data_IF_690922216145
#
_entry.id   IF_690922216145
#
_cell.length_a   1.000
_cell.length_b   1.000
_cell.length_c   1.000
_cell.angle_alpha   90.00
_cell.angle_beta   90.00
_cell.angle_gamma   90.00
#
_symmetry.space_group_name_H-M   'P 1'
#
loop_
_entity.id
_entity.type
_entity.pdbx_description
1 polymer ?
#
# COMPACT_ATOMS: atom_id res chain seq x y z
N UNK A 1 -8.62 31.77 10.51
CA UNK A 1 -8.68 30.19 9.72
C UNK A 1 -7.68 29.50 9.56
N UNK A 2 -7.13 28.63 10.89
CA UNK A 2 -5.97 28.21 10.97
C UNK A 2 -6.30 26.46 12.00
N UNK A 3 -7.43 26.75 12.48
CA UNK A 3 -8.01 25.71 13.34
C UNK A 3 -7.18 24.44 13.19
N UNK A 4 -6.92 24.06 12.08
CA UNK A 4 -6.13 22.53 11.69
C UNK A 4 -4.94 22.75 12.53
N UNK A 5 -3.83 23.73 12.83
CA UNK A 5 -2.76 23.55 12.84
C UNK A 5 -2.80 23.80 14.87
N UNK A 6 -3.62 24.77 15.15
CA UNK A 6 -3.74 24.12 16.35
C UNK A 6 -4.60 23.36 16.95
N UNK A 7 -5.03 22.31 16.15
CA UNK A 7 -5.84 21.24 16.73
C UNK A 7 -4.65 20.05 16.37
N UNK A 8 -3.69 19.95 15.51
CA UNK A 8 -2.64 19.13 15.72
C UNK A 8 -1.81 19.33 16.49
N UNK A 9 -1.34 19.99 16.68
CA UNK A 9 -0.34 20.76 17.77
C UNK A 9 -1.11 20.57 18.82
N UNK A 10 -1.88 20.31 19.77
CA UNK A 10 -2.72 20.14 21.08
C UNK A 10 -2.80 18.46 21.34
N UNK A 11 -2.42 17.53 20.21
CA UNK A 11 -2.36 16.24 20.37
C UNK A 11 -0.78 15.62 20.97
N UNK A 12 -0.97 14.48 21.77
CA UNK A 12 -0.08 13.79 22.03
C UNK A 12 1.03 13.51 21.36
N UNK A 13 2.29 13.76 21.60
CA UNK A 13 2.92 13.17 20.24
C UNK A 13 3.24 12.18 19.75
N UNK A 14 3.03 11.39 21.10
CA UNK A 14 2.77 9.98 20.16
C UNK A 14 1.84 9.42 19.30
N UNK A 15 1.01 10.02 19.20
CA UNK A 15 -0.58 10.06 18.64
C UNK A 15 -0.24 10.17 17.37
N UNK A 16 0.94 11.90 16.91
CA UNK A 16 0.55 12.56 15.94
C UNK A 16 2.02 11.81 15.27
N UNK A 17 2.91 10.94 16.18
CA UNK A 17 3.88 9.84 15.15
C UNK A 17 3.17 8.86 14.83
N UNK A 18 1.95 8.21 15.42
CA UNK A 18 1.67 6.85 14.44
C UNK A 18 0.52 7.64 13.73
N UNK A 19 0.21 8.21 13.52
CA UNK A 19 -0.27 9.12 12.29
C UNK A 19 0.60 9.42 11.33
N UNK A 20 1.17 9.86 11.33
CA UNK A 20 2.46 10.09 10.38
C UNK A 20 3.21 8.85 9.73
N UNK A 21 3.39 7.92 10.71
CA UNK A 21 3.91 6.24 10.40
C UNK A 21 2.96 5.73 9.62
N UNK A 22 1.62 5.55 10.10
CA UNK A 22 0.40 4.74 9.35
C UNK A 22 0.12 5.28 8.26
N UNK A 23 0.35 6.75 8.05
CA UNK A 23 -0.13 7.30 6.42
C UNK A 23 0.98 7.29 5.66
N UNK A 24 2.11 7.01 6.17
CA UNK A 24 3.22 6.77 5.15
C UNK A 24 3.44 5.21 4.72
N UNK A 25 3.40 4.05 5.66
CA UNK A 25 3.49 2.93 6.04
C UNK A 25 2.46 2.01 5.05
N UNK A 26 1.30 2.99 5.15
CA UNK A 26 0.35 2.09 4.57
C UNK A 26 0.07 2.02 3.33
N UNK A 27 0.70 3.32 2.78
CA UNK A 27 0.84 3.56 1.62
C UNK A 27 1.73 2.36 0.38
N UNK A 28 2.82 2.25 1.14
CA UNK A 28 3.73 1.60 1.18
C UNK A 28 3.78 0.05 0.74
N UNK A 29 2.92 -0.59 1.58
CA UNK A 29 2.77 -2.24 1.67
C UNK A 29 1.73 -2.22 1.27
N UNK A 30 0.80 -1.75 0.17
CA UNK A 30 -0.27 -1.63 -1.06
C UNK A 30 0.62 -1.59 -2.15
N UNK A 31 1.19 -0.56 -2.13
CA UNK A 31 2.27 -0.68 -3.54
C UNK A 31 3.14 -1.65 -3.65
N UNK A 32 3.41 -2.33 -2.63
CA UNK A 32 4.70 -3.49 -3.00
C UNK A 32 4.03 -4.44 -3.10
N UNK A 33 2.30 -4.73 -2.45
CA UNK A 33 1.55 -6.33 -2.75
C UNK A 33 1.17 -6.02 -4.16
N UNK A 34 0.99 -5.05 -4.49
CA UNK A 34 0.56 -4.78 -6.25
C UNK A 34 1.49 -5.16 -6.84
N UNK A 35 3.30 -4.33 -6.77
CA UNK A 35 4.11 -4.69 -7.09
C UNK A 35 4.65 -6.06 -7.48
N UNK A 36 4.80 -7.06 -6.28
CA UNK A 36 5.03 -8.04 -6.18
C UNK A 36 3.97 -9.50 -7.09
N UNK A 37 3.05 -8.90 -7.16
CA UNK A 37 1.69 -9.63 -8.16
C UNK A 37 2.33 -9.18 -9.85
N UNK A 38 2.37 -7.70 -10.13
CA UNK A 38 3.12 -7.27 -11.53
C UNK A 38 4.30 -8.21 -11.56
N UNK A 39 5.19 -8.63 -11.00
CA UNK A 39 6.64 -9.16 -11.42
C UNK A 39 6.70 -10.42 -11.59
N UNK A 40 5.18 -11.04 -10.92
CA UNK A 40 4.99 -12.44 -11.15
C UNK A 40 4.67 -12.76 -12.34
N UNK A 41 3.42 -11.73 -13.03
CA UNK A 41 2.86 -11.92 -14.09
C UNK A 41 3.64 -11.61 -14.98
N UNK A 42 4.43 -10.66 -14.97
CA UNK A 42 5.46 -10.27 -16.05
C UNK A 42 6.26 -11.46 -16.49
N UNK A 43 6.92 -11.80 -15.31
CA UNK A 43 7.68 -12.77 -15.71
C UNK A 43 7.05 -14.55 -16.70
N UNK A 44 5.94 -14.10 -15.95
CA UNK A 44 4.76 -15.48 -16.58
C UNK A 44 4.74 -15.10 -18.07
N UNK A 45 4.51 -13.67 -18.22
CA UNK A 45 4.14 -13.49 -19.83
C UNK A 45 5.49 -13.78 -20.49
N UNK A 46 6.94 -13.14 -19.75
CA UNK A 46 8.41 -13.50 -20.55
C UNK A 46 8.00 -14.90 -21.03
N UNK A 47 7.68 -16.04 -20.86
CA UNK A 47 8.12 -17.44 -20.83
C UNK A 47 6.63 -17.91 -21.52
N UNK A 48 6.06 -16.86 -21.97
CA UNK A 48 4.72 -17.18 -22.72
C UNK A 48 3.42 -18.42 -21.95
N UNK A 49 3.57 -18.30 -20.73
CA UNK A 49 2.53 -18.82 -19.66
C UNK A 49 1.49 -17.72 -18.58
N UNK A 50 0.53 -18.20 -18.81
CA UNK A 50 -0.45 -17.24 -17.88
C UNK A 50 0.32 -17.55 -16.53
N UNK A 51 0.39 -16.08 -15.86
CA UNK A 51 0.84 -15.44 -14.57
C UNK A 51 -0.36 -16.11 -13.75
N UNK A 52 -0.14 -15.92 -12.20
CA UNK A 52 -1.12 -16.18 -11.43
C UNK A 52 -2.38 -15.35 -11.29
N UNK A 53 -3.20 -16.81 -11.47
CA UNK A 53 -4.93 -15.64 -12.01
C UNK A 53 -5.88 -16.80 -10.60
N UNK A 54 -5.21 -17.54 -9.76
CA UNK A 54 -6.07 -18.16 -9.05
C UNK A 54 -7.03 -17.67 -8.26
N UNK A 55 -6.86 -16.68 -7.40
CA UNK A 55 -7.93 -16.03 -6.48
C UNK A 55 -7.75 -14.80 -6.65
N UNK A 56 -9.09 -14.47 -6.56
CA UNK A 56 -9.69 -13.18 -7.15
C UNK A 56 -9.70 -12.86 -8.66
N UNK A 57 -10.29 -11.31 -9.35
CA UNK A 57 -10.40 -11.06 -10.49
C UNK A 57 -9.12 -10.52 -10.70
N UNK A 58 -7.78 -11.43 -12.11
CA UNK A 58 -6.90 -11.40 -12.38
C UNK A 58 -5.86 -11.44 -11.22
N UNK A 59 -5.94 -12.14 -10.07
CA UNK A 59 -5.02 -12.58 -9.54
C UNK A 59 -5.06 -11.63 -7.98
N UNK A 60 -5.87 -10.48 -8.25
CA UNK A 60 -5.67 -9.11 -7.57
C UNK A 60 -5.88 -9.48 -6.38
N UNK A 61 -5.93 -10.54 -5.21
CA UNK A 61 -6.04 -10.94 -3.91
C UNK A 61 -5.11 -12.31 -3.57
N UNK A 62 -3.59 -12.74 -4.43
CA UNK A 62 -2.62 -13.19 -4.35
C UNK A 62 -1.84 -12.77 -4.48
#
# INVERSE_FOLDING_TARGET
MSWIGTTWDSLPLILQLGIKIGFIVGPLIIAVAYYTLAERKVIAYMHVRVGPNRVGPRGLLQ
#
